data_IF_333149383195
#
_entry.id   IF_333149383195
#
_cell.length_a   1.000
_cell.length_b   1.000
_cell.length_c   1.000
_cell.angle_alpha   90.00
_cell.angle_beta   90.00
_cell.angle_gamma   90.00
#
_symmetry.space_group_name_H-M   'P 1'
#
loop_
_entity.id
_entity.type
_entity.pdbx_description
1 polymer ?
#
# COMPACT_ATOMS: atom_id res chain seq x y z
N UNK A 1 -3.77 -14.58 -20.20
CA UNK A 1 -4.18 -13.55 -21.19
C UNK A 1 -3.42 -12.96 -21.63
N UNK A 2 -1.92 -12.83 -21.21
CA UNK A 2 -1.14 -11.97 -21.96
C UNK A 2 -0.82 -10.45 -21.26
N UNK A 3 -1.78 -9.83 -20.70
CA UNK A 3 -1.64 -8.50 -20.41
C UNK A 3 -0.89 -8.31 -19.46
N UNK A 4 -0.28 -9.58 -18.31
CA UNK A 4 0.80 -8.98 -17.71
C UNK A 4 2.21 -9.53 -18.27
N UNK A 5 3.48 -8.77 -18.60
CA UNK A 5 4.38 -8.83 -19.40
C UNK A 5 5.18 -10.01 -18.58
N UNK A 6 5.82 -11.27 -19.27
CA UNK A 6 6.33 -12.22 -18.80
C UNK A 6 7.40 -11.67 -17.36
N UNK A 7 8.05 -10.78 -17.52
CA UNK A 7 9.32 -10.58 -16.89
C UNK A 7 8.95 -10.19 -15.47
N UNK A 8 7.58 -9.55 -15.65
CA UNK A 8 6.99 -9.16 -14.30
C UNK A 8 7.16 -9.77 -12.94
N UNK A 9 7.54 -11.57 -13.03
CA UNK A 9 7.58 -12.07 -12.06
C UNK A 9 9.00 -11.74 -11.04
N UNK A 10 9.59 -11.35 -12.07
CA UNK A 10 10.94 -10.92 -11.43
C UNK A 10 11.29 -9.51 -10.99
N UNK A 11 9.76 -8.75 -11.09
CA UNK A 11 10.25 -7.38 -10.68
C UNK A 11 10.10 -7.35 -9.30
N UNK A 12 10.79 -6.27 -8.79
CA UNK A 12 10.56 -5.08 -7.44
C UNK A 12 9.90 -4.21 -7.51
N UNK A 13 9.89 -3.65 -6.54
CA UNK A 13 9.05 -2.43 -6.06
C UNK A 13 8.74 -1.13 -6.89
N UNK A 14 10.51 -1.01 -7.71
CA UNK A 14 10.57 0.32 -8.38
C UNK A 14 10.63 -0.24 -9.92
N UNK A 15 10.55 -1.79 -10.39
CA UNK A 15 10.49 -2.08 -11.56
C UNK A 15 9.44 -1.70 -12.56
N UNK A 16 8.12 -1.80 -11.69
CA UNK A 16 7.07 -1.17 -12.75
C UNK A 16 7.13 0.52 -12.57
N UNK A 17 7.34 1.15 -11.93
CA UNK A 17 7.68 2.24 -12.34
C UNK A 17 8.57 2.99 -13.76
N UNK A 18 9.36 2.15 -13.78
CA UNK A 18 10.89 2.39 -14.48
C UNK A 18 10.07 1.42 -15.57
N UNK A 19 9.26 0.44 -15.80
CA UNK A 19 8.37 -0.14 -16.71
C UNK A 19 7.93 0.99 -17.46
N UNK A 20 6.91 1.74 -17.01
CA UNK A 20 6.06 2.30 -17.15
C UNK A 20 6.43 3.62 -17.99
N UNK A 21 7.68 3.96 -17.41
CA UNK A 21 8.23 4.93 -18.02
C UNK A 21 9.22 5.07 -18.86
N UNK A 22 9.73 3.67 -19.02
CA UNK A 22 9.98 2.80 -20.20
C UNK A 22 9.26 3.04 -21.88
N UNK A 23 7.52 2.94 -21.16
CA UNK A 23 6.52 2.77 -21.93
C UNK A 23 6.28 1.17 -22.73
N UNK A 24 6.74 0.62 -21.69
CA UNK A 24 6.47 -1.34 -21.79
C UNK A 24 5.53 -1.35 -21.38
N UNK A 25 4.73 -1.07 -20.47
CA UNK A 25 3.55 -1.25 -20.04
C UNK A 25 2.46 0.41 -19.86
N UNK A 26 1.29 0.07 -20.21
CA UNK A 26 0.43 1.09 -19.89
C UNK A 26 -0.40 1.25 -18.66
N UNK A 27 -0.06 0.76 -18.07
CA UNK A 27 -0.73 0.36 -16.42
C UNK A 27 0.28 0.09 -15.67
N UNK A 28 0.08 0.61 -14.26
CA UNK A 28 1.10 -0.54 -12.98
C UNK A 28 -0.30 -0.35 -11.73
N UNK A 29 -0.50 -0.76 -10.83
CA UNK A 29 -0.80 -0.57 -9.58
C UNK A 29 -0.05 -0.45 -8.86
N UNK A 30 0.10 1.36 -8.20
CA UNK A 30 1.17 1.81 -7.16
C UNK A 30 -0.23 1.99 -5.92
N UNK A 31 0.69 1.35 -5.46
CA UNK A 31 0.46 1.61 -3.41
C UNK A 31 0.22 2.72 -2.77
N UNK A 32 0.71 3.86 -3.63
CA UNK A 32 1.06 5.05 -2.91
C UNK A 32 1.15 6.23 -4.70
N UNK A 33 2.08 6.62 -4.88
CA UNK A 33 2.24 7.96 -6.26
C UNK A 33 3.08 8.06 -6.87
N UNK A 34 4.05 6.98 -6.45
CA UNK A 34 5.89 7.27 -6.73
C UNK A 34 5.95 6.88 -7.86
N UNK A 35 4.98 6.25 -9.29
CA UNK A 35 4.89 6.41 -10.23
C UNK A 35 4.90 8.04 -10.79
N UNK A 36 4.31 8.59 -10.74
CA UNK A 36 4.31 10.26 -10.86
C UNK A 36 5.04 10.66 -9.96
N UNK A 37 5.38 10.53 -8.55
CA UNK A 37 6.04 11.78 -8.04
C UNK A 37 7.69 11.35 -8.81
N UNK A 38 8.15 9.88 -9.46
CA UNK A 38 9.70 9.88 -10.02
C UNK A 38 9.46 10.74 -10.94
N UNK A 39 8.74 10.73 -11.56
CA UNK A 39 8.67 12.56 -12.47
C UNK A 39 8.42 13.86 -12.64
N UNK A 40 8.50 13.92 -11.40
CA UNK A 40 7.33 15.24 -10.80
C UNK A 40 8.44 16.96 -11.61
N UNK A 41 9.64 16.43 -11.94
CA UNK A 41 10.34 17.68 -12.30
C UNK A 41 10.85 17.57 -13.58
N UNK A 42 10.11 16.83 -14.40
CA UNK A 42 9.50 16.66 -15.84
C UNK A 42 7.92 17.19 -15.81
N UNK A 43 7.34 17.97 -15.92
CA UNK A 43 6.41 18.90 -16.07
C UNK A 43 5.66 18.17 -17.09
N UNK A 44 6.28 17.60 -18.52
CA UNK A 44 5.44 17.21 -19.52
C UNK A 44 5.31 15.92 -19.14
N UNK A 45 6.02 15.28 -18.86
CA UNK A 45 5.94 13.81 -18.76
C UNK A 45 4.61 13.56 -16.99
N UNK A 46 5.10 13.70 -16.11
CA UNK A 46 3.83 14.44 -15.25
C UNK A 46 2.49 14.35 -15.96
N UNK A 47 2.24 15.63 -16.43
CA UNK A 47 1.07 15.89 -16.79
C UNK A 47 0.51 14.58 -17.31
N UNK A 48 1.70 14.16 -18.44
CA UNK A 48 1.21 13.03 -19.41
C UNK A 48 0.37 11.39 -18.95
N UNK A 49 0.62 11.67 -17.42
CA UNK A 49 0.08 10.31 -16.54
C UNK A 49 -1.15 10.79 -16.48
N UNK A 50 -2.19 9.54 -16.54
CA UNK A 50 -3.47 9.81 -15.53
C UNK A 50 -3.10 8.64 -14.18
N UNK A 51 -3.43 9.39 -13.36
CA UNK A 51 -4.17 8.57 -11.52
C UNK A 51 -5.65 7.93 -11.78
N UNK A 52 -5.75 7.03 -11.17
CA UNK A 52 -7.06 6.78 -10.95
C UNK A 52 -7.61 5.59 -9.98
N UNK A 53 -8.49 5.82 -9.60
CA UNK A 53 -8.99 4.95 -8.48
C UNK A 53 -9.06 3.77 -9.44
N UNK A 54 -9.59 2.46 -8.13
CA UNK A 54 -9.85 1.55 -8.45
C UNK A 54 -11.24 0.77 -9.29
N UNK A 55 -11.43 -0.20 -9.95
CA UNK A 55 -12.47 -0.31 -10.55
C UNK A 55 -13.71 -0.58 -9.36
N UNK A 56 -15.11 -0.41 -9.33
CA UNK A 56 -15.72 -1.30 -8.58
C UNK A 56 -15.79 -2.89 -8.34
N UNK A 57 -15.92 -3.95 -7.21
CA UNK A 57 -16.34 -5.03 -7.00
C UNK A 57 -17.21 -5.85 -8.09
N UNK A 58 -17.50 -6.87 -8.02
CA UNK A 58 -18.43 -7.76 -8.74
C UNK A 58 -19.32 -7.35 -8.19
N UNK A 59 -19.56 -7.13 -6.79
CA UNK A 59 -21.06 -6.29 -6.57
C UNK A 59 -21.35 -5.15 -6.70
N UNK A 60 -20.35 -4.19 -7.39
CA UNK A 60 -20.55 -2.89 -7.52
C UNK A 60 -20.23 -1.99 -6.13
N UNK A 61 -19.83 -2.09 -5.69
CA UNK A 61 -19.03 -1.59 -4.21
C UNK A 61 -17.89 -1.20 -4.80
N UNK A 62 -17.16 -0.08 -3.97
CA UNK A 62 -15.87 0.63 -3.94
C UNK A 62 -15.22 -0.62 -3.37
N UNK A 63 -13.84 -1.00 -3.45
CA UNK A 63 -12.81 -2.09 -2.61
C UNK A 63 -12.21 -1.22 -2.23
N UNK A 64 -11.98 -1.64 -0.55
CA UNK A 64 -11.30 -1.25 0.70
C UNK A 64 -10.14 -1.19 0.06
N UNK A 65 -9.75 -0.10 0.27
CA UNK A 65 -7.92 0.10 0.33
C UNK A 65 -7.60 -0.66 1.33
N UNK A 66 -5.85 -0.99 1.01
CA UNK A 66 -5.61 -1.66 2.55
C UNK A 66 -4.75 -0.31 2.94
N UNK A 67 -5.13 -0.03 4.16
CA UNK A 67 -3.93 0.77 4.65
C UNK A 67 -3.20 0.52 5.68
N UNK A 68 -2.08 0.98 5.28
CA UNK A 68 -0.74 0.33 6.44
C UNK A 68 -0.10 1.58 7.26
N UNK A 69 -0.63 1.66 8.29
CA UNK A 69 0.23 2.35 9.45
C UNK A 69 1.85 2.47 9.95
N UNK A 70 1.76 3.87 9.47
CA UNK A 70 3.26 3.80 10.02
C UNK A 70 2.94 3.75 12.15
N UNK A 71 3.86 3.16 12.45
CA UNK A 71 4.04 2.72 13.98
C UNK A 71 5.16 3.82 14.64
N UNK A 72 5.02 4.71 15.50
CA UNK A 72 5.73 5.11 16.21
C UNK A 72 6.04 4.18 17.65
N UNK A 73 7.44 3.41 17.59
CA UNK A 73 7.68 2.73 18.83
C UNK A 73 8.37 2.90 19.78
N UNK A 74 8.32 2.69 20.98
CA UNK A 74 9.83 3.41 21.90
C UNK A 74 10.02 1.68 22.73
N UNK A 75 11.37 1.77 22.33
CA UNK A 75 11.62 -0.05 22.66
C UNK A 75 11.79 0.18 24.33
N UNK A 76 10.88 -1.49 24.94
CA UNK A 76 11.91 -1.29 26.47
C UNK A 76 13.07 -1.45 26.68
N UNK A 77 14.04 -0.95 27.61
CA UNK A 77 14.69 -0.47 28.21
C UNK A 77 15.50 0.36 27.25
N UNK A 78 14.54 1.37 26.63
CA UNK A 78 15.09 2.67 26.24
C UNK A 78 15.86 3.66 27.04
N UNK A 79 16.87 4.49 26.96
CA UNK A 79 17.25 5.29 28.58
C UNK A 79 16.48 6.43 27.99
N UNK A 80 15.95 7.05 27.73
CA UNK A 80 15.60 8.62 27.58
C UNK A 80 13.83 8.15 27.29
N UNK A 81 12.97 7.19 27.77
CA UNK A 81 11.60 7.42 27.81
C UNK A 81 10.60 8.63 27.90
N UNK A 82 11.11 9.63 28.61
CA UNK A 82 10.33 10.66 28.55
C UNK A 82 10.57 11.30 27.43
N UNK A 83 11.93 11.76 26.84
CA UNK A 83 11.76 12.45 25.91
C UNK A 83 11.79 11.65 24.44
N UNK A 84 11.35 10.88 24.69
CA UNK A 84 10.88 9.64 23.69
C UNK A 84 9.12 10.15 23.33
N UNK A 85 8.90 9.78 24.39
CA UNK A 85 7.44 10.42 23.99
C UNK A 85 7.17 12.08 23.66
N UNK A 86 7.83 12.51 24.37
CA UNK A 86 7.43 14.11 24.33
C UNK A 86 7.99 14.59 22.60
N UNK A 87 9.01 13.59 21.81
CA UNK A 87 9.31 13.94 20.64
C UNK A 87 8.03 13.09 19.62
N UNK A 88 7.58 12.34 20.02
CA UNK A 88 6.59 11.46 19.55
C UNK A 88 4.92 12.15 19.49
N UNK A 89 4.80 13.04 20.74
CA UNK A 89 3.65 13.92 21.10
C UNK A 89 4.08 15.09 19.69
N UNK A 90 5.07 15.59 19.32
CA UNK A 90 5.25 16.75 18.86
C UNK A 90 5.30 15.82 17.47
N UNK A 91 6.09 14.90 17.22
CA UNK A 91 5.99 14.28 15.47
C UNK A 91 4.48 14.21 15.23
N UNK A 92 3.27 13.79 15.75
CA UNK A 92 1.78 13.67 15.83
C UNK A 92 1.00 14.77 15.97
N UNK A 93 1.76 16.19 16.11
CA UNK A 93 0.78 17.38 16.02
C UNK A 93 0.15 17.43 14.49
N UNK A 94 -1.09 17.78 14.10
CA UNK A 94 -1.22 18.31 12.90
C UNK A 94 -0.59 19.25 12.11
N UNK A 95 0.18 20.17 12.41
CA UNK A 95 0.46 20.44 11.83
C UNK A 95 2.16 20.18 11.70
N UNK A 96 3.15 19.57 12.01
CA UNK A 96 4.33 18.92 12.03
C UNK A 96 4.15 18.19 11.71
N UNK A 97 3.35 16.93 11.45
CA UNK A 97 2.82 15.68 10.52
C UNK A 97 2.62 16.19 8.88
N UNK A 98 1.51 17.28 8.94
CA UNK A 98 1.23 17.72 7.79
C UNK A 98 2.34 18.21 6.90
N UNK A 99 3.35 18.92 7.52
CA UNK A 99 4.75 19.65 6.97
C UNK A 99 5.54 18.43 6.76
N UNK A 100 5.40 17.26 7.29
CA UNK A 100 6.59 16.68 7.27
C UNK A 100 5.94 15.59 6.34
N UNK A 101 4.81 15.55 6.00
CA UNK A 101 4.18 15.08 4.72
C UNK A 101 4.11 15.69 3.44
N UNK A 102 4.07 16.54 2.98
CA UNK A 102 4.41 17.43 2.16
C UNK A 102 5.74 17.39 1.57
N UNK A 103 6.98 17.48 2.65
CA UNK A 103 8.57 17.51 2.57
C UNK A 103 8.52 16.13 1.73
N UNK A 104 7.48 14.75 2.07
CA UNK A 104 7.67 13.51 1.58
C UNK A 104 6.95 13.55 0.44
N UNK A 105 6.78 14.62 -0.54
CA UNK A 105 5.40 14.85 -1.96
C UNK A 105 3.97 14.46 -1.65
N UNK A 106 3.67 13.77 -0.05
CA UNK A 106 2.36 13.43 -0.02
C UNK A 106 2.58 11.63 -0.96
N UNK A 107 3.98 11.06 -0.88
CA UNK A 107 3.82 9.75 -0.64
C UNK A 107 3.55 8.69 0.30
N UNK A 108 3.03 9.54 1.46
CA UNK A 108 2.22 9.25 3.06
C UNK A 108 1.00 9.68 3.00
N UNK A 109 0.17 9.31 3.78
CA UNK A 109 -1.04 10.01 3.60
C UNK A 109 -1.35 10.51 5.25
N UNK A 110 -1.47 11.69 6.39
CA UNK A 110 -1.60 11.36 7.50
C UNK A 110 -2.80 10.86 7.84
N UNK A 111 -2.73 10.05 8.99
CA UNK A 111 -3.69 9.63 9.98
C UNK A 111 -5.15 10.36 10.23
N UNK A 112 -4.81 11.34 10.08
CA UNK A 112 -6.34 12.34 10.30
C UNK A 112 -6.95 13.09 9.26
N UNK A 113 -8.00 12.52 8.64
CA UNK A 113 -8.45 13.77 7.69
C UNK A 113 -9.09 14.81 7.62
N UNK A 114 -8.96 14.99 8.42
CA UNK A 114 -9.53 16.61 9.07
C UNK A 114 -7.76 17.43 8.97
N UNK A 115 -7.27 16.99 8.41
CA UNK A 115 -5.61 17.58 7.97
C UNK A 115 -6.35 17.83 6.49
N UNK A 116 -6.25 16.66 5.76
CA UNK A 116 -6.37 16.85 4.16
C UNK A 116 -7.78 17.91 3.67
N UNK A 117 -9.11 17.75 4.91
CA UNK A 117 -10.05 18.85 4.35
C UNK A 117 -9.44 20.29 4.95
N UNK A 118 -8.73 20.48 5.64
CA UNK A 118 -8.16 22.13 5.96
C UNK A 118 -7.32 22.45 5.01
N UNK A 119 -6.58 22.22 4.43
CA UNK A 119 -5.12 22.13 3.64
C UNK A 119 -5.25 21.82 2.03
N UNK A 120 -6.05 22.64 1.07
CA UNK A 120 -6.10 22.50 0.16
C UNK A 120 -5.00 22.06 -1.19
N UNK A 121 -3.89 21.93 -0.27
CA UNK A 121 -2.54 21.47 -1.34
C UNK A 121 -2.85 19.71 -1.00
N UNK A 122 -3.64 19.02 -0.31
CA UNK A 122 -3.86 17.53 -0.54
C UNK A 122 -4.75 17.43 -1.84
N UNK A 123 -5.50 18.00 -2.21
CA UNK A 123 -6.19 18.06 -3.20
C UNK A 123 -6.15 18.52 -4.66
N UNK A 124 -5.20 19.93 -4.47
CA UNK A 124 -4.74 20.40 -5.62
C UNK A 124 -4.04 19.71 -6.24
N UNK A 125 -3.76 18.75 -6.80
CA UNK A 125 -2.55 18.03 -7.45
C UNK A 125 -3.64 16.38 -7.86
N UNK A 126 -3.49 16.11 -9.32
CA UNK A 126 -5.12 15.64 -10.00
C UNK A 126 -4.56 14.05 -8.97
N UNK A 127 -3.27 13.60 -8.93
CA UNK A 127 -2.30 12.26 -8.67
C UNK A 127 -2.34 12.22 -7.45
N UNK A 128 -2.54 12.99 -6.30
CA UNK A 128 -2.48 13.12 -5.02
C UNK A 128 -4.05 12.91 -4.33
N UNK A 129 -4.74 13.98 -5.15
CA UNK A 129 -6.14 13.95 -4.77
C UNK A 129 -6.99 12.33 -5.17
N UNK A 130 -6.36 11.84 -5.98
CA UNK A 130 -6.86 10.67 -6.66
C UNK A 130 -6.60 9.18 -5.26
N UNK A 131 -5.39 9.61 -4.72
CA UNK A 131 -4.16 8.52 -4.17
C UNK A 131 -5.31 9.15 -2.44
N UNK A 132 -5.51 10.62 -1.96
CA UNK A 132 -6.05 10.71 -0.65
C UNK A 132 -7.63 10.35 -1.35
N UNK A 133 -8.43 10.10 -1.93
CA UNK A 133 -10.03 9.60 -2.28
C UNK A 133 -9.55 8.26 -1.95
N UNK A 134 -8.91 7.41 -2.48
CA UNK A 134 -9.01 6.25 -2.48
C UNK A 134 -8.53 5.62 -0.60
N UNK A 135 -7.41 6.07 -0.61
CA UNK A 135 -6.59 5.50 0.68
C UNK A 135 -6.30 6.27 1.86
N UNK A 136 -7.33 7.35 2.07
CA UNK A 136 -8.01 8.21 3.44
C UNK A 136 -9.60 8.46 3.54
N UNK A 137 -9.87 8.84 2.59
CA UNK A 137 -11.75 9.26 2.50
C UNK A 137 -12.50 8.03 2.36
N UNK A 138 -11.77 7.65 1.39
CA UNK A 138 -12.78 6.24 0.65
C UNK A 138 -12.72 5.10 1.85
N UNK A 139 -13.10 3.88 1.37
CA UNK A 139 -13.15 3.01 2.33
C UNK A 139 -11.76 2.04 3.00
N UNK A 140 -11.29 2.21 3.52
CA UNK A 140 -9.82 1.33 3.73
C UNK A 140 -10.61 0.54 4.92
N UNK A 141 -9.52 -0.61 5.06
CA UNK A 141 -9.43 -1.45 6.17
C UNK A 141 -7.82 -1.55 6.36
N UNK A 142 -7.41 -2.08 7.47
CA UNK A 142 -6.08 -2.20 8.28
C UNK A 142 -5.42 -3.60 7.61
N UNK A 143 -3.97 -3.66 7.36
CA UNK A 143 -2.95 -4.49 6.89
C UNK A 143 -3.64 -5.86 7.69
N UNK A 144 -3.44 -6.78 7.15
CA UNK A 144 -4.00 -8.01 8.23
C UNK A 144 -3.22 -8.31 9.17
N UNK A 145 -1.74 -8.53 8.95
CA UNK A 145 -1.07 -8.00 10.27
C UNK A 145 -1.55 -7.63 11.58
N UNK A 146 -2.15 -6.35 11.63
CA UNK A 146 -2.73 -6.38 12.75
C UNK A 146 -3.71 -6.68 13.65
N UNK A 147 -4.54 -7.56 12.21
CA UNK A 147 -5.70 -8.50 13.26
C UNK A 147 -5.28 -10.18 13.67
N UNK A 148 -4.18 -10.57 12.83
CA UNK A 148 -3.22 -11.57 13.57
C UNK A 148 -2.50 -12.00 13.11
N UNK A 149 -1.57 -12.27 14.45
CA UNK A 149 0.12 -12.50 13.67
C UNK A 149 0.34 -13.39 12.92
N UNK A 150 -0.47 -14.53 12.81
CA UNK A 150 -0.10 -15.51 11.62
C UNK A 150 0.62 -14.68 9.88
N UNK A 151 -0.28 -13.63 9.81
CA UNK A 151 -0.51 -13.15 8.34
C UNK A 151 1.27 -12.31 8.39
N UNK A 152 2.03 -12.30 9.45
CA UNK A 152 3.15 -11.98 9.17
C UNK A 152 4.07 -13.65 8.71
N UNK A 153 3.75 -14.22 9.17
CA UNK A 153 4.36 -16.05 8.20
C UNK A 153 3.85 -16.08 7.02
N UNK A 154 2.44 -15.97 6.68
CA UNK A 154 1.72 -15.62 5.06
C UNK A 154 2.60 -15.11 4.51
N UNK A 155 3.57 -13.77 5.03
CA UNK A 155 3.99 -12.50 3.70
C UNK A 155 5.37 -13.35 4.19
N UNK A 156 5.84 -13.98 5.30
CA UNK A 156 7.55 -14.38 5.14
C UNK A 156 7.75 -16.08 4.22
N UNK A 157 6.23 -16.58 4.33
CA UNK A 157 6.56 -17.87 3.28
C UNK A 157 6.26 -17.71 1.70
N UNK A 158 5.47 -15.93 1.83
CA UNK A 158 5.28 -15.60 0.09
C UNK A 158 4.55 -16.39 -0.27
N UNK A 159 2.73 -16.65 0.29
CA UNK A 159 2.13 -17.53 0.17
C UNK A 159 1.39 -17.27 -1.49
N UNK A 160 1.26 -15.85 -1.15
CA UNK A 160 0.74 -15.44 -2.64
C UNK A 160 1.59 -15.07 -3.68
N UNK A 161 2.97 -14.65 -3.47
CA UNK A 161 3.69 -14.52 -4.37
C UNK A 161 4.37 -16.09 -5.23
N UNK A 162 3.67 -17.19 -4.71
CA UNK A 162 4.24 -18.62 -4.64
C UNK A 162 2.88 -19.01 -5.68
N UNK A 163 1.57 -18.80 -5.06
CA UNK A 163 0.25 -18.82 -6.13
C UNK A 163 0.54 -17.97 -7.19
N UNK A 164 0.90 -16.65 -7.65
CA UNK A 164 1.30 -16.42 -8.65
C UNK A 164 2.23 -17.17 -9.58
N UNK A 165 3.37 -17.36 -9.39
CA UNK A 165 4.28 -18.37 -9.65
C UNK A 165 3.54 -19.70 -10.23
N UNK A 166 2.91 -20.31 -9.33
CA UNK A 166 2.54 -21.72 -9.69
C UNK A 166 1.23 -21.33 -11.08
N UNK A 167 0.81 -20.46 -10.98
CA UNK A 167 -0.16 -19.56 -12.69
C UNK A 167 0.91 -19.72 -13.15
N UNK A 168 1.87 -18.54 -13.39
CA UNK A 168 2.63 -18.46 -14.66
C UNK A 168 3.55 -19.16 -14.98
N UNK A 169 4.36 -19.90 -14.12
CA UNK A 169 5.29 -20.92 -13.95
C UNK A 169 4.89 -22.55 -14.25
N UNK A 170 3.86 -22.61 -13.32
CA UNK A 170 3.17 -23.95 -13.16
C UNK A 170 2.22 -24.47 -13.16
N UNK A 171 1.68 -23.66 -14.31
CA UNK A 171 0.42 -23.77 -14.98
C UNK A 171 -0.64 -24.30 -14.10
N UNK A 172 -0.82 -24.07 -13.17
CA UNK A 172 -1.97 -24.24 -12.08
C UNK A 172 -3.17 -23.06 -12.89
N UNK A 173 -4.45 -23.45 -12.61
CA UNK A 173 -5.53 -22.43 -12.95
C UNK A 173 -5.62 -21.38 -11.70
N UNK A 174 -6.02 -20.25 -11.74
CA UNK A 174 -5.97 -19.68 -10.63
C UNK A 174 -6.76 -19.82 -9.53
N UNK A 175 -7.56 -20.82 -9.95
CA UNK A 175 -8.58 -21.32 -8.65
C UNK A 175 -7.72 -22.38 -8.02
N UNK A 176 -7.31 -23.23 -9.03
CA UNK A 176 -6.39 -24.19 -7.96
C UNK A 176 -5.37 -23.60 -6.99
N UNK A 177 -4.82 -22.48 -7.60
CA UNK A 177 -3.45 -21.97 -6.80
C UNK A 177 -4.28 -21.16 -5.92
N UNK A 178 -5.31 -20.77 -6.06
CA UNK A 178 -5.93 -19.91 -4.51
C UNK A 178 -6.37 -21.12 -3.83
N UNK A 179 -6.98 -22.03 -4.47
CA UNK A 179 -7.18 -23.37 -2.81
C UNK A 179 -5.55 -23.74 -2.47
N UNK A 180 -4.51 -23.94 -2.86
CA UNK A 180 -3.37 -24.33 -2.18
C UNK A 180 -2.97 -23.23 -1.43
N UNK A 181 -3.42 -22.13 -2.21
CA UNK A 181 -2.64 -20.73 -1.48
C UNK A 181 -3.35 -20.38 -0.16
N UNK A 182 -4.77 -20.73 0.01
CA UNK A 182 -5.70 -20.95 0.99
C UNK A 182 -5.56 -22.36 2.44
N UNK A 183 -5.31 -23.42 1.86
CA UNK A 183 -4.62 -24.44 2.70
C UNK A 183 -3.50 -23.70 3.32
N UNK A 184 -2.59 -23.45 2.77
CA UNK A 184 -1.40 -22.68 3.40
C UNK A 184 -1.77 -21.72 4.73
N UNK A 185 -2.59 -21.08 4.19
CA UNK A 185 -3.23 -19.73 4.81
C UNK A 185 -3.67 -20.63 6.39
N UNK A 186 -4.11 -21.17 6.00
CA UNK A 186 -5.25 -22.07 7.33
C UNK A 186 -4.52 -22.92 8.16
N UNK A 187 -3.43 -23.46 7.66
CA UNK A 187 -2.45 -24.26 8.33
C UNK A 187 -1.23 -23.60 9.44
N UNK A 188 -0.91 -22.27 8.44
CA UNK A 188 -0.45 -20.81 9.19
C UNK A 188 -1.18 -20.63 10.43
N UNK A 189 -2.61 -20.02 10.40
CA UNK A 189 -3.51 -19.41 11.41
C UNK A 189 -3.99 -20.71 12.32
N UNK A 190 -3.77 -22.06 12.00
CA UNK A 190 -4.05 -22.67 13.23
C UNK A 190 -3.30 -22.81 14.26
N UNK A 191 -1.51 -22.08 13.74
CA UNK A 191 -0.82 -22.56 14.88
C UNK A 191 -0.79 -20.94 15.52
N UNK A 192 -1.31 -19.88 15.63
CA UNK A 192 -2.08 -18.42 16.06
C UNK A 192 -3.08 -18.66 16.31
N UNK A 193 -3.86 -19.27 17.20
CA UNK A 193 -5.18 -19.06 17.82
C UNK A 193 -5.27 -17.42 18.49
N UNK A 194 -6.11 -16.84 18.36
CA UNK A 194 -6.40 -15.65 18.79
C UNK A 194 -8.21 -15.82 19.86
N UNK A 195 -8.14 -16.03 21.36
CA UNK A 195 -9.51 -16.40 21.71
C UNK A 195 -10.05 -14.78 21.64
N UNK A 196 -11.51 -14.94 20.78
CA UNK A 196 -12.18 -13.91 20.89
C UNK A 196 -12.50 -13.41 22.73
N UNK A 197 -11.89 -12.33 22.27
CA UNK A 197 -12.28 -11.14 23.83
C UNK A 197 -13.21 -11.27 24.08
#
# INVERSE_FOLDING_TARGET
EGFVPPSAINWNDADDNNAFHAKTIVMDLDGTISTEVAVIHNEQDYNDIVTMGLPLSNDGKPVPSIATPACGLIPKGAKNVEVAKDFLKYLIQPKVDNELLKVGLGRALPPMPSIVKKDAWWLADPHRASFVNQALLGPTVPNFWALNPAYAQVQNEHVWGAAWADIMQGGLTPQAAAEKAFKRVEEIFAKYPIEQA
#
